data_IF_597201721624
#
_entry.id   IF_597201721624
#
_cell.length_a   1.000
_cell.length_b   1.000
_cell.length_c   1.000
_cell.angle_alpha   90.00
_cell.angle_beta   90.00
_cell.angle_gamma   90.00
#
_symmetry.space_group_name_H-M   'P 1'
#
loop_
_entity.id
_entity.type
_entity.pdbx_description
1 polymer ?
#
# COMPACT_ATOMS: atom_id res chain seq x y z
N UNK A 1 13.49 3.73 16.73
CA UNK A 1 13.56 3.65 14.83
C UNK A 1 14.49 3.10 14.25
N UNK A 2 15.09 1.80 13.58
CA UNK A 2 16.18 1.67 13.04
C UNK A 2 15.70 1.62 11.80
N UNK A 3 15.99 3.20 10.84
CA UNK A 3 15.57 3.28 9.66
C UNK A 3 16.27 2.53 8.08
N UNK A 4 17.76 2.30 8.60
CA UNK A 4 18.63 1.14 7.98
C UNK A 4 18.19 -0.28 8.27
N UNK A 5 17.52 -0.54 9.08
CA UNK A 5 17.16 -2.15 9.67
C UNK A 5 16.33 -2.56 8.00
N UNK A 6 16.46 -4.12 8.02
CA UNK A 6 15.69 -4.78 6.83
C UNK A 6 14.12 -4.90 7.26
N UNK A 7 12.92 -5.01 6.32
CA UNK A 7 11.79 -5.28 6.76
C UNK A 7 11.67 -6.73 5.85
N UNK A 8 11.19 -7.48 7.11
CA UNK A 8 10.55 -8.62 6.70
C UNK A 8 9.32 -8.75 5.70
N UNK A 9 8.53 -10.18 5.56
CA UNK A 9 7.58 -10.24 4.73
C UNK A 9 6.67 -9.87 5.65
N UNK A 10 6.78 -10.64 6.74
CA UNK A 10 5.30 -10.49 7.88
C UNK A 10 5.28 -8.89 8.43
N UNK A 11 6.60 -8.51 8.50
CA UNK A 11 6.03 -6.84 8.44
C UNK A 11 5.82 -6.03 7.31
N UNK A 12 5.91 -6.56 6.45
CA UNK A 12 5.65 -5.50 5.03
C UNK A 12 3.99 -6.50 5.39
N UNK A 13 3.40 -7.58 5.44
CA UNK A 13 2.11 -7.66 5.56
C UNK A 13 0.91 -7.25 6.82
N UNK A 14 2.29 -6.76 7.45
CA UNK A 14 1.39 -5.75 8.95
C UNK A 14 0.92 -4.28 8.50
N UNK A 15 1.79 -4.21 7.78
CA UNK A 15 1.79 -2.62 7.48
C UNK A 15 0.58 -2.20 6.67
N UNK A 16 0.79 -2.90 5.33
CA UNK A 16 -0.47 -3.49 4.62
C UNK A 16 -1.48 -3.86 5.41
N UNK A 17 -1.90 -4.63 6.40
CA UNK A 17 -3.55 -4.76 6.64
C UNK A 17 -3.55 -3.49 7.67
N UNK A 18 -3.07 -3.16 8.08
CA UNK A 18 -3.35 -1.34 9.12
C UNK A 18 -3.04 -0.47 8.04
N UNK A 19 -2.76 -0.50 6.49
CA UNK A 19 -3.67 0.60 5.61
C UNK A 19 -4.55 0.14 5.17
N UNK A 20 -4.77 -1.24 4.82
CA UNK A 20 -6.60 -1.67 4.41
C UNK A 20 -7.38 -1.61 5.45
N UNK A 21 -7.36 -1.29 6.92
CA UNK A 21 -8.39 -1.75 7.56
C UNK A 21 -8.45 -0.58 9.09
N UNK A 22 -7.32 0.30 9.05
CA UNK A 22 -7.17 0.92 10.08
C UNK A 22 -6.52 -0.32 11.34
N UNK A 23 -7.08 0.42 11.97
CA UNK A 23 -6.52 -0.17 13.42
C UNK A 23 -7.11 -1.60 13.81
N UNK A 24 -5.86 -2.81 13.71
CA UNK A 24 -6.22 -4.16 13.72
C UNK A 24 -5.58 -4.74 14.71
N UNK A 25 -6.37 -6.02 15.01
CA UNK A 25 -6.26 -7.16 15.95
C UNK A 25 -5.47 -7.80 14.72
N UNK A 26 -4.55 -8.68 14.94
CA UNK A 26 -4.00 -9.59 14.36
C UNK A 26 -4.70 -11.29 14.71
N UNK A 27 -5.19 -11.11 15.89
CA UNK A 27 -6.13 -13.01 16.16
C UNK A 27 -7.01 -12.10 14.83
N UNK A 28 -7.98 -11.54 15.20
CA UNK A 28 -9.22 -11.43 14.30
C UNK A 28 -8.77 -12.67 12.64
N UNK A 29 -7.82 -12.84 12.33
CA UNK A 29 -7.91 -12.92 10.95
C UNK A 29 -7.38 -14.63 11.11
N UNK A 30 -6.86 -15.18 12.66
CA UNK A 30 -5.90 -16.46 12.89
C UNK A 30 -7.34 -17.47 12.26
N UNK A 31 -8.25 -17.56 12.55
CA UNK A 31 -9.56 -18.39 12.05
C UNK A 31 -9.34 -18.44 10.21
N UNK A 32 -8.85 -17.64 9.28
CA UNK A 32 -9.11 -17.67 7.73
C UNK A 32 -7.71 -18.64 7.47
N UNK A 33 -8.96 -19.48 6.51
CA UNK A 33 -8.06 -20.76 5.90
C UNK A 33 -6.74 -20.31 5.02
N UNK A 34 -5.44 -21.01 4.79
CA UNK A 34 -4.80 -20.87 3.98
C UNK A 34 -3.89 -22.37 3.75
N UNK A 35 -3.20 -22.44 2.65
CA UNK A 35 -2.38 -23.72 2.11
C UNK A 35 -1.09 -23.01 2.59
N UNK A 36 -0.82 -22.21 3.17
CA UNK A 36 0.62 -21.51 3.50
C UNK A 36 0.99 -22.59 5.03
N UNK A 37 2.16 -23.14 5.16
CA UNK A 37 2.54 -24.21 6.49
C UNK A 37 3.53 -23.67 6.96
N UNK A 38 4.47 -22.48 7.23
CA UNK A 38 4.89 -21.80 7.66
C UNK A 38 4.34 -20.99 8.31
N UNK A 39 3.65 -20.47 8.22
CA UNK A 39 2.86 -19.12 9.10
C UNK A 39 2.24 -19.46 10.94
N UNK A 40 2.16 -20.93 11.18
CA UNK A 40 1.30 -21.06 12.25
C UNK A 40 1.94 -20.87 13.40
N UNK A 41 1.27 -20.30 14.08
CA UNK A 41 2.13 -19.62 15.29
C UNK A 41 3.39 -18.53 15.44
N UNK A 42 3.24 -18.27 13.89
CA UNK A 42 3.98 -16.97 13.81
C UNK A 42 3.18 -15.02 14.55
N UNK A 43 4.18 -14.68 14.73
CA UNK A 43 3.29 -13.24 15.53
C UNK A 43 2.58 -12.43 14.59
N UNK A 44 2.87 -12.60 13.34
CA UNK A 44 2.68 -11.91 12.00
C UNK A 44 1.02 -13.07 11.31
N UNK A 45 0.84 -13.99 11.76
CA UNK A 45 -0.15 -15.38 11.12
C UNK A 45 -1.08 -14.70 10.86
N UNK A 46 -1.85 -13.58 11.69
CA UNK A 46 -2.98 -13.00 10.95
C UNK A 46 -3.16 -12.20 10.03
N UNK A 47 -2.42 -11.26 10.12
CA UNK A 47 -1.82 -10.44 9.01
C UNK A 47 -1.76 -11.09 7.76
N UNK A 48 -0.79 -11.87 7.66
CA UNK A 48 -0.72 -12.94 6.14
C UNK A 48 -2.02 -13.61 5.89
N UNK A 49 -2.42 -14.14 7.14
CA UNK A 49 -3.95 -14.86 6.31
C UNK A 49 -4.86 -13.73 6.04
N UNK A 50 -4.80 -12.27 5.98
CA UNK A 50 -6.02 -11.52 6.27
C UNK A 50 -5.27 -10.79 4.56
N UNK A 51 -4.10 -10.66 3.82
CA UNK A 51 -3.73 -10.42 2.85
C UNK A 51 -3.51 -11.73 1.99
N UNK A 52 -3.63 -12.85 2.22
CA UNK A 52 -3.80 -13.74 2.06
C UNK A 52 -5.38 -13.89 1.09
N UNK A 53 -5.96 -13.64 2.16
CA UNK A 53 -8.04 -13.71 1.77
C UNK A 53 -8.02 -13.27 0.99
N UNK A 54 -7.23 -11.84 0.59
CA UNK A 54 -7.61 -10.42 -0.21
C UNK A 54 -6.89 -10.89 -1.71
N UNK A 55 -5.90 -11.78 -2.01
CA UNK A 55 -5.21 -11.67 -3.10
C UNK A 55 -3.96 -10.86 -3.16
N UNK A 56 -3.53 -10.18 -1.78
CA UNK A 56 -2.72 -9.40 -1.69
C UNK A 56 -1.38 -9.91 -1.75
N UNK A 57 -1.11 -10.69 -0.87
CA UNK A 57 0.25 -11.67 -1.36
C UNK A 57 -0.65 -13.12 -1.55
N UNK A 58 0.41 -14.21 -2.47
CA UNK A 58 0.26 -15.44 -2.74
C UNK A 58 1.89 -15.87 -1.86
N UNK A 59 1.93 -17.37 -1.73
CA UNK A 59 2.88 -18.22 -1.07
C UNK A 59 4.26 -18.13 -1.85
N UNK A 60 5.23 -18.77 -2.32
CA UNK A 60 6.58 -19.05 -2.61
C UNK A 60 6.07 -20.41 -3.81
N UNK A 61 5.27 -20.75 -4.29
CA UNK A 61 4.94 -21.82 -5.01
C UNK A 61 5.11 -23.37 -3.95
N UNK A 62 5.69 -23.02 -3.25
CA UNK A 62 5.72 -24.58 -2.76
C UNK A 62 5.01 -24.86 -1.12
N UNK A 63 4.04 -24.32 -0.72
CA UNK A 63 3.20 -23.84 0.33
C UNK A 63 4.01 -22.96 0.91
N UNK A 64 4.61 -22.20 0.95
CA UNK A 64 5.39 -21.17 1.92
C UNK A 64 5.56 -20.02 1.97
N UNK A 65 5.34 -19.23 2.45
CA UNK A 65 5.31 -17.35 3.00
C UNK A 65 6.45 -17.27 2.86
N UNK A 66 7.56 -17.63 3.86
CA UNK A 66 8.90 -16.89 4.29
C UNK A 66 8.32 -15.77 4.90
N UNK A 67 7.89 -16.54 6.09
CA UNK A 67 7.00 -14.74 6.74
C UNK A 67 8.47 -13.65 7.83
N UNK A 68 9.60 -14.44 7.28
CA UNK A 68 10.90 -14.21 8.70
C UNK A 68 12.12 -13.69 7.56
N UNK A 69 11.79 -13.89 6.24
CA UNK A 69 12.67 -13.79 5.33
C UNK A 69 12.32 -11.68 4.83
N UNK A 70 13.50 -11.13 4.56
CA UNK A 70 13.57 -10.05 3.85
C UNK A 70 12.59 -9.97 2.84
N UNK A 71 12.21 -8.61 2.51
CA UNK A 71 11.10 -8.59 1.81
C UNK A 71 12.48 -7.54 0.46
N UNK A 72 12.16 -7.97 -0.70
CA UNK A 72 12.60 -6.74 -1.91
C UNK A 72 11.87 -6.48 -2.73
N UNK A 73 12.45 -5.24 -3.22
CA UNK A 73 11.68 -4.18 -3.68
C UNK A 73 10.71 -4.40 -4.80
N UNK A 74 10.80 -5.67 -5.18
CA UNK A 74 9.44 -6.05 -6.31
C UNK A 74 8.48 -7.19 -5.92
N UNK A 75 8.84 -7.42 -4.28
CA UNK A 75 7.97 -8.79 -3.70
C UNK A 75 6.99 -7.19 -3.17
N UNK A 76 7.58 -6.52 -2.30
CA UNK A 76 6.96 -4.99 -1.79
C UNK A 76 5.85 -4.35 -3.00
N UNK A 77 6.67 -4.15 -4.05
CA UNK A 77 5.74 -3.61 -4.52
C UNK A 77 4.78 -4.44 -5.53
N UNK A 78 4.98 -5.90 -5.59
CA UNK A 78 3.41 -6.60 -5.78
C UNK A 78 2.54 -6.50 -4.49
N UNK A 79 2.86 -6.85 -3.41
CA UNK A 79 2.33 -6.39 -1.97
C UNK A 79 0.84 -5.41 -2.27
N UNK A 80 2.09 -4.07 -2.72
CA UNK A 80 1.39 -3.01 -2.66
C UNK A 80 0.33 -2.59 -4.09
N UNK A 81 0.97 -3.25 -4.86
CA UNK A 81 -0.53 -3.29 -5.82
C UNK A 81 -1.56 -4.31 -5.57
N UNK A 82 -1.46 -5.08 -5.27
CA UNK A 82 -2.69 -5.84 -4.35
C UNK A 82 -3.52 -5.39 -3.53
N UNK A 83 -2.94 -4.18 -3.08
CA UNK A 83 -3.21 -3.86 -2.05
C UNK A 83 -4.59 -2.70 -2.36
N UNK A 84 -3.46 -1.97 -3.50
CA UNK A 84 -4.53 -0.89 -4.46
C UNK A 84 -5.70 -1.10 -5.28
N UNK A 85 -5.66 -2.43 -5.20
CA UNK A 85 -6.85 -3.56 -6.10
C UNK A 85 -6.47 -4.21 -7.39
N UNK A 86 -4.91 -3.82 -7.53
CA UNK A 86 -4.28 -4.84 -9.06
C UNK A 86 -4.42 -6.08 -8.86
N UNK A 87 -5.03 -6.92 -9.75
CA UNK A 87 -5.37 -8.35 -9.50
C UNK A 87 -3.92 -8.94 -10.02
N UNK A 88 -3.54 -9.88 -9.69
CA UNK A 88 -2.19 -10.75 -10.28
C UNK A 88 -2.92 -11.81 -11.31
N UNK A 89 -3.41 -12.29 -11.84
CA UNK A 89 -3.45 -13.06 -12.65
C UNK A 89 -3.75 -12.24 -13.91
N UNK A 90 -4.97 -11.48 -13.93
CA UNK A 90 -4.84 -10.69 -14.91
C UNK A 90 -3.77 -9.02 -15.37
N UNK A 91 -3.16 -8.75 -14.63
CA UNK A 91 -1.57 -8.27 -14.90
C UNK A 91 -0.66 -9.02 -15.16
N UNK A 92 -1.09 -10.35 -14.48
CA UNK A 92 0.87 -11.08 -15.37
C UNK A 92 1.54 -11.51 -13.92
N UNK A 93 1.12 -11.02 -12.90
CA UNK A 93 1.90 -10.99 -11.37
C UNK A 93 2.30 -12.63 -11.28
N UNK A 94 2.24 -13.29 -11.98
CA UNK A 94 2.79 -14.65 -12.48
C UNK A 94 3.37 -15.40 -13.43
N UNK A 95 3.79 -16.17 -13.25
CA UNK A 95 4.72 -17.02 -14.26
C UNK A 95 6.46 -16.15 -14.26
N UNK A 96 6.90 -16.15 -15.24
CA UNK A 96 8.35 -16.01 -15.71
C UNK A 96 8.73 -14.73 -15.76
N UNK A 97 7.31 -14.00 -15.96
CA UNK A 97 7.25 -12.40 -16.28
C UNK A 97 6.97 -11.50 -15.18
N UNK A 98 6.57 -12.02 -14.03
CA UNK A 98 6.16 -11.28 -13.21
C UNK A 98 6.72 -10.22 -12.18
N UNK A 99 8.20 -10.56 -11.99
CA UNK A 99 8.99 -9.56 -12.07
C UNK A 99 8.83 -7.95 -12.56
N UNK A 100 8.75 -8.67 -13.98
CA UNK A 100 8.78 -7.40 -15.21
C UNK A 100 7.77 -6.71 -15.24
N UNK A 101 6.48 -6.94 -14.67
CA UNK A 101 4.86 -6.74 -14.94
C UNK A 101 4.42 -5.91 -13.60
N UNK A 102 5.02 -6.49 -12.39
CA UNK A 102 4.90 -5.82 -11.46
C UNK A 102 5.76 -4.41 -11.40
N UNK A 103 6.91 -4.25 -12.22
CA UNK A 103 8.02 -3.40 -11.83
C UNK A 103 7.35 -1.97 -12.62
N UNK A 104 7.22 -2.71 -13.85
CA UNK A 104 6.47 -2.02 -15.12
C UNK A 104 4.89 -0.95 -14.04
N UNK A 105 4.26 -1.61 -13.56
CA UNK A 105 2.96 -0.86 -12.67
C UNK A 105 2.91 -0.63 -11.50
N UNK A 106 4.28 -0.61 -10.72
CA UNK A 106 4.71 0.01 -10.14
C UNK A 106 5.42 1.39 -10.11
N UNK A 107 6.23 1.29 -11.15
CA UNK A 107 6.71 2.68 -11.79
C UNK A 107 5.40 3.59 -11.85
N UNK A 108 4.57 2.90 -13.30
CA UNK A 108 3.36 3.69 -13.74
C UNK A 108 2.49 4.12 -12.55
N UNK A 109 2.66 3.53 -11.39
CA UNK A 109 1.22 4.17 -10.28
C UNK A 109 3.02 5.07 -9.06
N UNK A 110 4.11 5.15 -10.03
CA UNK A 110 4.60 6.04 -8.41
C UNK A 110 5.63 5.68 -7.21
N UNK A 111 5.16 4.02 -7.44
CA UNK A 111 5.47 3.65 -6.14
C UNK A 111 7.17 4.08 -5.97
N UNK A 112 7.88 4.00 -6.82
CA UNK A 112 9.52 4.05 -6.61
C UNK A 112 10.29 5.61 -6.66
N UNK A 113 8.74 6.63 -6.71
CA UNK A 113 9.17 8.12 -6.55
C UNK A 113 9.98 8.42 -4.77
N UNK A 114 11.28 9.17 -5.60
CA UNK A 114 12.10 9.02 -4.35
C UNK A 114 12.99 8.53 -3.73
N UNK A 115 12.78 7.10 -4.33
CA UNK A 115 13.48 6.00 -4.39
C UNK A 115 14.92 5.32 -5.05
N UNK A 116 16.34 6.41 -4.62
CA UNK A 116 17.54 6.53 -5.59
C UNK A 116 18.10 4.84 -5.53
N UNK A 117 18.65 4.54 -6.59
CA UNK A 117 19.32 3.10 -6.63
C UNK A 117 18.38 2.05 -6.07
N UNK A 118 16.90 2.08 -5.93
CA UNK A 118 16.88 1.47 -5.77
C UNK A 118 16.60 0.11 -6.91
N UNK A 119 17.45 -1.53 -7.23
CA UNK A 119 16.91 -2.35 -7.90
C UNK A 119 15.77 -3.55 -7.32
N UNK A 120 15.03 -4.18 -8.54
CA UNK A 120 14.03 -5.23 -8.23
C UNK A 120 14.57 -5.96 -6.85
N UNK A 121 15.53 -6.38 -7.01
CA UNK A 121 15.99 -7.69 -6.42
C UNK A 121 16.54 -7.32 -4.91
N UNK A 122 16.84 -5.52 -4.66
CA UNK A 122 17.10 -5.00 -3.50
C UNK A 122 16.17 -5.44 -2.19
N UNK A 123 16.83 -5.80 -1.17
CA UNK A 123 15.69 -6.13 0.04
C UNK A 123 15.56 -4.55 0.27
N UNK A 124 14.84 -4.41 0.92
CA UNK A 124 13.82 -3.36 1.62
C UNK A 124 14.31 -2.71 3.07
N UNK A 125 14.99 -1.07 2.67
CA UNK A 125 15.09 -0.80 4.26
C UNK A 125 13.86 -0.37 5.17
N UNK A 126 13.82 -0.64 6.22
CA UNK A 126 12.63 0.53 6.94
C UNK A 126 12.07 1.84 6.11
N UNK A 127 12.97 2.74 6.02
CA UNK A 127 12.49 3.88 5.47
C UNK A 127 12.23 3.80 3.89
N UNK A 128 12.92 2.65 3.57
CA UNK A 128 12.31 2.98 2.24
C UNK A 128 11.11 2.21 1.69
N UNK A 129 10.75 0.63 3.03
CA UNK A 129 9.81 0.41 2.12
C UNK A 129 8.43 1.67 3.19
N UNK A 130 9.05 2.48 4.09
CA UNK A 130 8.16 3.29 4.37
C UNK A 130 7.65 4.49 3.28
N UNK A 131 8.63 4.89 2.36
CA UNK A 131 8.67 5.39 1.44
C UNK A 131 8.01 5.12 0.16
N UNK A 132 8.22 3.51 -0.22
CA UNK A 132 7.50 3.31 -1.00
C UNK A 132 6.19 2.89 -0.52
N UNK A 133 5.45 2.79 1.06
CA UNK A 133 4.01 2.68 1.34
C UNK A 133 3.54 4.09 1.00
N UNK A 134 3.99 4.79 1.42
CA UNK A 134 3.77 6.67 1.38
C UNK A 134 3.55 6.93 -0.09
N UNK A 135 3.98 6.61 -1.11
CA UNK A 135 3.79 6.58 -2.84
C UNK A 135 2.67 6.22 -2.81
N UNK A 136 2.61 4.48 -2.39
CA UNK A 136 1.43 3.67 -2.25
C UNK A 136 0.16 4.19 -2.43
N UNK A 137 0.33 4.50 -0.91
CA UNK A 137 -1.40 5.29 -0.32
C UNK A 137 -2.27 6.30 -0.61
N UNK A 138 -0.91 7.28 -1.72
CA UNK A 138 -1.79 8.26 -1.90
C UNK A 138 -2.09 8.15 -3.51
N UNK A 139 -1.85 6.99 -3.90
CA UNK A 139 -1.80 6.30 -5.49
C UNK A 139 -3.72 5.99 -5.53
N UNK A 140 -4.26 6.42 -6.61
CA UNK A 140 -5.86 6.22 -6.96
C UNK A 140 -5.74 4.63 -6.59
N UNK A 141 -6.73 3.98 -6.34
CA UNK A 141 -7.02 2.11 -6.24
C UNK A 141 -7.51 2.06 -7.99
N UNK A 142 -7.37 0.96 -7.45
CA UNK A 142 -8.14 -0.58 -9.29
C UNK A 142 -9.68 -0.69 -8.47
N UNK A 143 -10.49 0.07 -9.33
CA UNK A 143 -11.63 -1.01 -8.97
C UNK A 143 -12.03 -1.86 -10.10
N UNK A 144 -12.68 -2.66 -9.30
CA UNK A 144 -13.25 -4.07 -10.37
C UNK A 144 -14.38 -3.77 -10.98
N UNK A 145 -15.11 -3.58 -11.96
CA UNK A 145 -16.35 -3.40 -12.64
C UNK A 145 -16.50 -4.81 -13.68
N UNK A 146 -17.60 -5.34 -12.80
CA UNK A 146 -18.50 -6.78 -13.66
C UNK A 146 -19.03 -6.19 -15.38
N UNK A 147 -18.94 -6.79 -15.98
CA UNK A 147 -19.07 -6.49 -17.39
C UNK A 147 -20.16 -8.03 -17.72
N UNK A 148 -21.21 -7.49 -17.80
CA UNK A 148 -22.49 -8.72 -18.46
C UNK A 148 -22.44 -8.45 -19.68
N UNK A 149 -22.18 -9.58 -20.35
CA UNK A 149 -22.60 -9.50 -21.71
C UNK A 149 -23.91 -10.85 -21.71
N UNK A 150 -25.07 -9.83 -22.12
CA UNK A 150 -27.03 -10.26 -22.38
C UNK A 150 -26.91 -11.07 -23.64
N UNK A 151 -25.36 -11.49 -24.16
CA UNK A 151 -25.97 -12.22 -25.48
C UNK A 151 -25.13 -13.72 -25.15
N UNK A 152 -24.38 -13.46 -24.25
CA UNK A 152 -23.58 -14.86 -23.76
C UNK A 152 -23.76 -15.39 -22.43
N UNK A 153 -24.30 -14.48 -21.87
CA UNK A 153 -24.62 -14.74 -20.12
C UNK A 153 -23.34 -14.77 -19.28
N UNK A 154 -22.25 -14.22 -20.11
CA UNK A 154 -21.22 -14.57 -19.52
C UNK A 154 -20.71 -12.96 -18.64
N UNK A 155 -20.09 -13.31 -17.33
CA UNK A 155 -19.37 -12.07 -16.81
C UNK A 155 -18.35 -11.70 -16.53
N UNK A 156 -17.71 -10.88 -17.73
CA UNK A 156 -16.38 -10.47 -17.34
C UNK A 156 -16.05 -9.43 -16.66
N UNK A 157 -14.63 -9.08 -16.14
CA UNK A 157 -14.24 -7.84 -14.81
C UNK A 157 -13.21 -7.36 -15.52
N UNK A 158 -13.38 -5.87 -15.65
CA UNK A 158 -12.68 -4.69 -15.75
C UNK A 158 -11.78 -4.18 -14.76
N UNK A 159 -10.44 -4.08 -15.20
CA UNK A 159 -9.79 -3.18 -13.60
C UNK A 159 -9.85 -2.03 -14.21
N UNK A 160 -10.29 -0.79 -13.21
CA UNK A 160 -9.95 0.14 -13.54
C UNK A 160 -8.95 1.29 -12.63
N UNK A 161 -8.24 1.82 -12.82
CA UNK A 161 -7.55 2.66 -11.66
C UNK A 161 -8.31 3.90 -11.84
N UNK A 162 -8.43 4.29 -10.66
CA UNK A 162 -9.32 5.46 -10.60
C UNK A 162 -7.98 7.09 -10.13
N UNK A 163 -8.91 8.01 -10.38
CA UNK A 163 -8.01 8.92 -9.61
C UNK A 163 -7.33 9.34 -8.52
N UNK A 164 -6.31 10.16 -8.10
CA UNK A 164 -5.78 9.85 -6.85
C UNK A 164 -6.23 10.76 -5.99
N UNK A 165 -7.64 11.01 -6.07
CA UNK A 165 -8.27 11.52 -5.14
C UNK A 165 -9.35 10.37 -4.17
N UNK A 166 -8.81 9.15 -4.82
CA UNK A 166 -9.77 7.95 -4.91
C UNK A 166 -9.03 7.22 -4.37
N UNK A 167 -8.01 7.02 -2.94
CA UNK A 167 -6.97 6.32 -3.07
C UNK A 167 -7.15 5.44 -1.48
N UNK A 168 -5.98 4.85 -0.85
CA UNK A 168 -6.30 4.04 0.12
C UNK A 168 -6.22 5.22 1.36
N UNK A 169 -5.87 6.45 1.69
CA UNK A 169 -5.61 7.76 2.51
C UNK A 169 -7.74 7.98 2.96
N UNK A 170 -8.12 8.20 1.63
CA UNK A 170 -9.20 8.38 1.69
C UNK A 170 -10.44 6.94 2.02
N UNK A 171 -9.86 6.29 1.40
CA UNK A 171 -10.91 5.02 1.98
C UNK A 171 -10.98 4.53 3.14
N UNK A 172 -9.54 4.63 3.68
CA UNK A 172 -9.56 3.92 4.57
C UNK A 172 -9.49 4.99 5.97
N UNK A 173 -8.91 6.03 5.87
CA UNK A 173 -8.79 6.96 6.74
C UNK A 173 -9.45 8.27 6.68
N UNK A 174 -10.64 8.13 6.19
CA UNK A 174 -11.17 9.21 5.47
C UNK A 174 -10.06 10.76 5.05
N UNK A 175 -8.71 10.79 4.84
CA UNK A 175 -7.96 11.40 4.88
C UNK A 175 -7.99 12.01 3.37
N UNK A 176 -7.94 13.68 3.20
CA UNK A 176 -7.68 13.73 1.58
C UNK A 176 -6.07 14.66 1.44
N UNK A 177 -5.20 14.32 0.72
CA UNK A 177 -4.22 15.40 0.24
C UNK A 177 -4.46 16.41 -0.59
N UNK A 178 -3.44 17.49 0.15
CA UNK A 178 -4.03 18.35 -1.23
C UNK A 178 -2.37 19.12 -1.27
N UNK A 179 -2.29 19.61 -2.20
CA UNK A 179 -1.20 20.31 -2.77
C UNK A 179 -1.62 21.73 -2.36
N UNK A 180 -0.73 22.20 -1.30
CA UNK A 180 -0.98 23.60 -0.89
C UNK A 180 0.07 24.64 -1.30
N UNK A 181 0.01 26.34 -0.96
CA UNK A 181 1.36 26.60 -1.09
C UNK A 181 0.97 27.25 0.39
N UNK A 182 2.61 27.05 0.85
CA UNK A 182 2.59 27.79 2.60
C UNK A 182 3.00 29.45 2.32
N UNK A 183 1.57 30.24 2.65
CA UNK A 183 1.42 32.12 2.06
C UNK A 183 2.22 32.56 3.46
N UNK A 184 1.96 31.79 4.50
CA UNK A 184 2.47 32.85 5.64
C UNK A 184 2.61 32.11 7.27
N UNK A 185 3.34 32.22 8.07
CA UNK A 185 3.75 31.79 8.99
C UNK A 185 3.98 32.79 10.21
N UNK A 186 2.67 32.47 11.36
CA UNK A 186 3.05 33.28 12.63
C UNK A 186 2.91 32.52 13.92
N UNK A 187 4.23 33.01 14.78
CA UNK A 187 3.97 32.55 15.78
C UNK A 187 3.56 33.18 17.19
N UNK A 188 2.54 32.75 18.09
CA UNK A 188 2.16 33.07 19.13
C UNK A 188 2.79 32.71 20.04
N UNK A 189 4.00 33.43 21.06
CA UNK A 189 4.71 33.24 21.94
C UNK A 189 3.97 33.18 23.59
N UNK A 190 2.72 33.83 23.51
CA UNK A 190 1.38 33.42 24.58
C UNK A 190 0.85 32.27 24.51
N UNK A 191 0.56 31.67 23.33
CA UNK A 191 -0.21 30.28 23.04
C UNK A 191 0.73 29.23 23.32
N UNK A 192 2.40 29.86 22.47
CA UNK A 192 3.38 28.26 22.45
C UNK A 192 2.77 27.94 21.00
N UNK A 193 2.32 28.35 19.75
CA UNK A 193 1.20 27.79 18.68
C UNK A 193 1.97 28.34 17.42
N UNK A 194 2.33 27.32 16.70
CA UNK A 194 2.56 27.97 15.18
C UNK A 194 1.15 28.01 14.79
N UNK A 195 0.63 29.12 13.75
CA UNK A 195 -0.08 29.49 12.56
C UNK A 195 0.33 29.41 11.27
N UNK A 196 -0.01 28.31 10.54
CA UNK A 196 0.66 28.10 8.87
C UNK A 196 -0.65 28.90 8.09
N UNK A 197 -0.67 29.80 7.40
CA UNK A 197 -2.16 29.98 6.40
C UNK A 197 -1.73 29.29 5.20
N UNK A 198 -2.20 28.63 4.28
CA UNK A 198 -1.86 27.41 3.32
C UNK A 198 -2.96 28.08 2.14
N UNK A 199 -2.17 28.42 0.45
CA UNK A 199 -3.49 28.83 -0.09
C UNK A 199 -3.09 27.66 -0.92
N UNK A 200 -4.82 27.48 -1.22
CA UNK A 200 -5.52 26.16 -2.72
C UNK A 200 -5.99 27.06 -3.45
N UNK A 201 -5.50 26.49 -4.35
CA UNK A 201 -5.81 27.00 -5.66
C UNK A 201 -7.61 27.23 -6.12
N UNK A 202 -8.55 26.18 -5.37
CA UNK A 202 -9.74 25.39 -5.66
C UNK A 202 -10.41 26.44 -4.50
N UNK A 203 -10.01 26.03 -3.34
CA UNK A 203 -10.86 26.00 -1.69
C UNK A 203 -10.59 27.72 -1.24
N UNK A 204 -9.52 28.86 -1.53
CA UNK A 204 -8.77 29.57 -1.36
C UNK A 204 -8.06 29.62 -0.29
N UNK A 205 -7.92 30.19 0.73
CA UNK A 205 -6.97 29.71 1.60
C UNK A 205 -7.33 29.31 3.23
N UNK A 206 -6.51 28.57 3.79
CA UNK A 206 -6.69 27.55 5.24
C UNK A 206 -5.78 27.86 5.90
N UNK A 207 -6.14 27.94 7.45
CA UNK A 207 -5.44 27.46 8.24
C UNK A 207 -5.08 26.65 9.32
N UNK A 208 -3.66 26.03 9.26
CA UNK A 208 -3.22 24.94 10.23
C UNK A 208 -2.54 25.27 11.55
N UNK A 209 -2.88 24.72 12.52
CA UNK A 209 -2.31 25.24 14.02
C UNK A 209 -1.42 23.71 14.33
N UNK A 210 -0.30 24.42 14.91
CA UNK A 210 0.73 23.10 15.49
C UNK A 210 0.97 24.02 16.72
N UNK A 211 0.67 23.22 18.07
CA UNK A 211 1.73 23.42 18.77
C UNK A 211 3.02 22.95 19.44
N UNK A 212 4.02 23.65 19.84
CA UNK A 212 5.75 23.17 19.69
C UNK A 212 5.67 21.89 20.93
#
# INVERSE_FOLDING_TARGET
FAPAGNVTRAEMAKMISIIMLGNVDADAFKGTITDLTDINGHWGEGFIKYCYSQGIIAGRGDGTFAPNANVTAVEAAKMLLGAIGYNSDVQGYVGSDWAINVTRDAQLSGFYADLKGLTANKTLTRDEAAQMIYNAVDTGIVKKTPNWNSSTGVVTYSYNKQPDTDDLLKNTFDVTTTETTLTKTEYSSEKKEYTYTLADAVNGSTTVKSTS
#
